data_IF_827894309611
#
_entry.id   IF_827894309611
#
_cell.length_a   1.000
_cell.length_b   1.000
_cell.length_c   1.000
_cell.angle_alpha   90.00
_cell.angle_beta   90.00
_cell.angle_gamma   90.00
#
_symmetry.space_group_name_H-M   'P 1'
#
loop_
_entity.id
_entity.type
_entity.pdbx_description
1 polymer ?
#
# COMPACT_ATOMS: atom_id res chain seq x y z
N UNK A 1 16.77 -26.82 -44.77
CA UNK A 1 16.82 -28.06 -44.57
C UNK A 1 15.48 -28.26 -45.78
N UNK A 2 15.45 -28.10 -47.19
CA UNK A 2 16.26 -29.10 -48.27
C UNK A 2 15.83 -28.13 -49.13
N UNK A 3 17.55 -28.53 -49.76
CA UNK A 3 17.18 -28.14 -51.17
C UNK A 3 17.59 -29.42 -52.11
N UNK A 4 16.40 -29.80 -53.17
CA UNK A 4 16.95 -31.31 -54.08
C UNK A 4 17.47 -30.44 -55.32
N UNK A 5 18.12 -31.24 -56.11
CA UNK A 5 18.56 -31.17 -57.12
C UNK A 5 18.03 -31.80 -58.32
N UNK A 6 18.09 -30.35 -59.46
CA UNK A 6 17.33 -30.56 -60.83
C UNK A 6 18.29 -30.14 -62.00
N UNK A 7 19.09 -31.01 -62.49
CA UNK A 7 19.21 -31.31 -63.82
C UNK A 7 19.14 -29.85 -64.78
N UNK A 8 19.94 -29.56 -65.41
CA UNK A 8 20.34 -28.73 -66.43
C UNK A 8 19.04 -28.20 -67.33
N UNK A 9 18.84 -26.85 -66.76
CA UNK A 9 17.71 -26.40 -68.01
C UNK A 9 18.32 -24.38 -67.58
N UNK A 10 18.43 -24.02 -69.15
CA UNK A 10 18.86 -22.57 -68.34
C UNK A 10 18.08 -21.60 -68.36
N UNK A 11 17.82 -21.17 -67.24
CA UNK A 11 17.28 -20.46 -65.93
C UNK A 11 18.58 -18.93 -65.97
N UNK A 12 17.80 -18.13 -66.07
CA UNK A 12 18.47 -16.42 -65.80
C UNK A 12 18.50 -16.48 -64.36
N UNK A 13 19.63 -16.76 -63.78
CA UNK A 13 19.86 -16.09 -62.28
C UNK A 13 19.67 -15.14 -61.74
N UNK A 14 18.26 -14.81 -61.51
CA UNK A 14 18.21 -13.52 -60.40
C UNK A 14 18.93 -13.70 -59.45
N UNK A 15 19.93 -13.46 -59.11
CA UNK A 15 20.84 -13.21 -57.64
C UNK A 15 20.13 -12.81 -56.68
N UNK A 16 18.88 -13.26 -56.34
CA UNK A 16 18.33 -12.73 -55.11
C UNK A 16 19.07 -13.09 -54.06
N UNK A 17 19.70 -11.60 -53.52
CA UNK A 17 20.86 -11.51 -52.45
C UNK A 17 20.11 -11.49 -51.22
N UNK A 18 20.31 -12.60 -50.74
CA UNK A 18 20.27 -12.83 -49.17
C UNK A 18 20.31 -11.48 -48.41
N UNK A 19 20.01 -10.24 -48.13
CA UNK A 19 20.59 -9.69 -47.27
C UNK A 19 20.25 -9.81 -45.92
N UNK A 20 21.46 -10.64 -45.08
CA UNK A 20 21.86 -10.71 -43.63
C UNK A 20 21.95 -9.14 -42.83
N UNK A 21 20.89 -8.57 -42.20
CA UNK A 21 20.79 -7.90 -40.80
C UNK A 21 21.69 -8.12 -39.87
N UNK A 22 22.87 -7.99 -38.99
CA UNK A 22 22.89 -7.85 -37.80
C UNK A 22 23.61 -6.11 -37.30
N UNK A 23 22.85 -6.68 -35.97
CA UNK A 23 23.64 -5.26 -35.43
C UNK A 23 23.42 -5.74 -33.88
N UNK A 24 24.65 -4.93 -33.11
CA UNK A 24 25.02 -5.16 -31.72
C UNK A 24 23.98 -4.43 -30.99
N UNK A 25 23.71 -4.83 -29.70
CA UNK A 25 22.82 -4.08 -28.63
C UNK A 25 23.89 -4.13 -27.20
N UNK A 26 23.86 -2.73 -26.72
CA UNK A 26 24.61 -3.05 -26.02
C UNK A 26 23.58 -2.32 -24.40
N UNK A 27 23.28 -2.34 -23.11
CA UNK A 27 22.95 -1.84 -22.34
C UNK A 27 23.55 -1.91 -21.21
N UNK A 28 23.62 -0.63 -20.58
CA UNK A 28 23.94 0.26 -19.71
C UNK A 28 22.77 0.95 -18.69
N UNK A 29 23.10 0.77 -17.39
CA UNK A 29 22.06 1.23 -16.35
C UNK A 29 23.42 1.20 -14.76
N UNK A 30 22.42 1.92 -14.40
CA UNK A 30 22.75 2.08 -12.23
C UNK A 30 21.48 1.27 -11.72
N UNK A 31 22.32 0.33 -10.32
CA UNK A 31 21.89 -0.55 -9.48
C UNK A 31 21.66 0.45 -8.28
N UNK A 32 20.73 1.08 -7.72
CA UNK A 32 20.35 1.94 -6.39
C UNK A 32 19.57 1.08 -5.99
N UNK A 33 19.78 1.07 -4.48
CA UNK A 33 18.90 0.31 -3.25
C UNK A 33 18.65 1.80 -2.31
N UNK A 34 16.73 1.69 -2.41
CA UNK A 34 16.70 2.27 -1.56
C UNK A 34 16.86 2.63 -0.02
N UNK A 35 17.06 3.62 0.73
CA UNK A 35 17.47 3.08 2.08
C UNK A 35 16.53 2.80 3.13
N UNK A 36 16.77 2.17 4.03
CA UNK A 36 16.10 1.62 4.78
C UNK A 36 15.22 2.78 5.52
N UNK A 37 14.02 2.39 5.78
CA UNK A 37 12.58 3.01 6.84
C UNK A 37 12.18 2.17 8.07
N UNK A 38 11.92 2.92 8.69
CA UNK A 38 11.54 2.88 10.00
C UNK A 38 10.27 3.90 10.16
N UNK A 39 8.58 3.05 11.24
CA UNK A 39 7.69 3.93 11.06
C UNK A 39 8.35 3.74 13.06
N UNK A 40 7.95 4.82 13.80
CA UNK A 40 7.68 5.08 14.94
C UNK A 40 9.18 4.10 15.64
N UNK A 41 10.42 4.07 14.83
CA UNK A 41 11.90 3.40 15.44
C UNK A 41 11.64 1.99 16.12
N UNK A 42 10.27 1.55 15.22
CA UNK A 42 9.94 -0.01 15.45
C UNK A 42 9.06 -0.27 16.29
N UNK A 43 8.72 0.78 16.84
CA UNK A 43 7.47 0.61 18.28
C UNK A 43 6.51 0.03 17.97
N UNK A 44 5.85 0.26 19.28
CA UNK A 44 4.24 -0.29 19.02
C UNK A 44 3.55 1.37 19.07
N UNK A 45 2.55 1.75 18.34
CA UNK A 45 2.04 3.04 18.39
C UNK A 45 0.54 2.60 19.14
N UNK A 46 0.31 2.74 20.35
CA UNK A 46 -0.52 2.45 20.88
C UNK A 46 -1.63 3.87 21.15
N UNK A 47 -3.22 3.91 20.56
CA UNK A 47 -3.95 4.85 21.09
C UNK A 47 -4.95 4.28 21.86
N UNK A 48 -4.57 4.87 23.30
CA UNK A 48 -5.92 4.12 24.33
C UNK A 48 -7.69 5.08 24.29
N UNK A 49 -7.94 4.94 24.08
CA UNK A 49 -9.69 5.53 23.97
C UNK A 49 -10.32 5.29 25.61
N UNK A 50 -9.40 4.53 26.75
CA UNK A 50 -9.90 5.21 28.30
C UNK A 50 -11.58 4.37 27.87
N UNK A 51 -12.54 5.24 28.71
CA UNK A 51 -14.26 4.68 29.34
C UNK A 51 -14.63 5.42 27.80
N UNK A 52 -15.50 4.19 27.11
CA UNK A 52 -15.84 4.96 25.62
C UNK A 52 -17.73 4.77 26.57
N UNK A 53 -18.10 5.53 26.22
CA UNK A 53 -20.06 5.53 26.21
C UNK A 53 -20.98 5.08 25.30
N UNK A 54 -21.05 3.64 24.58
CA UNK A 54 -21.64 2.92 24.14
C UNK A 54 -23.12 3.55 23.54
N UNK A 55 -23.67 5.00 23.80
CA UNK A 55 -24.52 5.74 23.45
C UNK A 55 -23.94 6.69 22.34
N UNK A 56 -22.48 6.96 23.02
CA UNK A 56 -21.61 8.11 22.45
C UNK A 56 -20.83 7.18 21.12
N UNK A 57 -21.13 6.10 20.86
CA UNK A 57 -20.12 5.67 19.66
C UNK A 57 -21.16 5.88 18.48
N UNK A 58 -20.67 7.13 17.92
CA UNK A 58 -21.45 7.80 16.52
C UNK A 58 -20.08 7.78 15.23
N UNK A 59 -18.82 7.78 15.51
CA UNK A 59 -18.24 7.97 14.67
C UNK A 59 -17.83 9.46 14.41
N UNK A 60 -18.33 10.21 15.90
CA UNK A 60 -17.35 11.66 15.87
C UNK A 60 -16.62 12.00 17.12
N UNK A 61 -17.04 11.17 17.45
CA UNK A 61 -16.85 11.57 19.44
C UNK A 61 -15.41 10.35 19.77
N UNK A 62 -14.61 10.82 20.69
CA UNK A 62 -13.14 10.01 20.89
C UNK A 62 -12.39 10.26 20.09
N UNK A 63 -12.25 10.87 18.60
CA UNK A 63 -11.59 10.73 17.95
C UNK A 63 -10.19 11.56 18.43
N UNK A 64 -9.14 10.47 17.87
CA UNK A 64 -8.31 10.43 18.58
C UNK A 64 -7.01 10.38 17.41
N UNK A 65 -5.33 11.45 17.48
CA UNK A 65 -4.46 11.35 16.47
C UNK A 65 -3.89 10.32 16.73
N UNK A 66 -3.33 9.55 15.82
CA UNK A 66 -2.20 8.60 15.46
C UNK A 66 -0.80 9.23 15.49
N UNK A 67 -0.06 9.21 16.88
CA UNK A 67 1.04 10.19 16.33
C UNK A 67 2.20 9.07 16.29
N UNK A 68 1.84 8.93 14.76
CA UNK A 68 3.43 8.29 14.18
C UNK A 68 4.42 9.27 13.83
N UNK A 69 5.97 8.53 13.30
CA UNK A 69 6.54 8.89 12.56
C UNK A 69 7.40 7.82 11.53
N UNK A 70 7.74 8.60 10.42
CA UNK A 70 8.34 7.64 9.43
C UNK A 70 9.50 8.19 9.21
N UNK A 71 10.94 7.54 9.21
CA UNK A 71 12.31 7.62 9.36
C UNK A 71 12.69 7.05 8.58
N UNK A 72 13.36 7.27 7.29
CA UNK A 72 14.14 7.15 6.50
C UNK A 72 15.70 7.46 6.50
N UNK A 73 16.29 6.50 5.76
CA UNK A 73 17.80 7.04 5.54
C UNK A 73 18.06 7.85 4.73
N UNK A 74 19.37 8.36 4.72
CA UNK A 74 19.58 9.71 3.78
C UNK A 74 19.26 9.42 2.46
N UNK A 75 19.17 10.10 1.39
CA UNK A 75 19.53 9.34 0.08
C UNK A 75 19.53 10.39 -0.87
N UNK A 76 20.24 10.29 -1.98
CA UNK A 76 20.23 11.41 -2.90
C UNK A 76 19.04 11.46 -4.25
N UNK A 77 18.34 10.65 -4.19
CA UNK A 77 17.38 10.02 -5.00
C UNK A 77 15.79 10.33 -4.09
N UNK A 78 14.56 10.91 -5.14
CA UNK A 78 13.33 11.42 -4.22
C UNK A 78 12.85 9.60 -4.75
N UNK A 79 12.34 8.71 -3.64
CA UNK A 79 12.25 8.07 -3.43
C UNK A 79 10.49 8.06 -3.57
N UNK A 80 9.75 7.72 -3.96
CA UNK A 80 8.03 7.88 -3.64
C UNK A 80 7.75 6.58 -2.40
N UNK A 81 6.56 6.77 -1.86
CA UNK A 81 6.45 6.21 -1.21
C UNK A 81 5.05 5.74 -0.47
N UNK A 82 4.64 4.89 -0.13
CA UNK A 82 3.31 4.05 -0.54
C UNK A 82 3.04 4.11 0.86
N UNK A 83 1.63 4.62 2.07
CA UNK A 83 1.23 4.44 3.12
C UNK A 83 -0.05 3.51 3.28
N UNK A 84 0.13 2.57 3.78
CA UNK A 84 -0.66 2.09 4.23
C UNK A 84 -1.41 1.25 5.19
N UNK A 85 -2.90 1.22 5.94
CA UNK A 85 -3.21 0.83 7.10
C UNK A 85 -3.46 -0.89 6.76
N UNK A 86 -2.97 -1.81 6.99
CA UNK A 86 -3.16 -3.36 6.80
C UNK A 86 -3.97 -3.78 8.32
N UNK A 87 -4.89 -4.49 8.30
CA UNK A 87 -5.79 -5.02 9.01
C UNK A 87 -7.30 -6.13 8.69
N UNK A 88 -7.92 -6.70 9.69
CA UNK A 88 -9.41 -7.08 9.01
C UNK A 88 -10.20 -6.10 8.87
N UNK A 89 -10.57 -5.35 8.10
CA UNK A 89 -11.83 -4.44 8.15
C UNK A 89 -13.11 -4.91 8.73
N UNK A 90 -14.18 -4.23 9.45
CA UNK A 90 -15.04 -4.51 9.64
C UNK A 90 -16.34 -4.98 8.11
N UNK A 91 -17.47 -5.65 8.42
CA UNK A 91 -18.26 -5.77 7.30
C UNK A 91 -19.33 -5.04 6.74
N UNK A 92 -19.11 -3.23 7.82
CA UNK A 92 -20.28 -2.52 7.53
C UNK A 92 -18.92 -1.16 7.16
N UNK A 93 -18.07 -0.84 7.59
CA UNK A 93 -17.18 -0.17 6.91
C UNK A 93 -15.89 -0.79 6.28
N UNK A 94 -15.35 -0.23 5.54
CA UNK A 94 -14.15 -0.94 5.07
C UNK A 94 -12.95 0.02 5.50
N UNK A 95 -13.01 1.23 6.07
CA UNK A 95 -12.11 2.17 6.66
C UNK A 95 -12.08 1.27 8.35
N UNK A 96 -13.09 0.59 8.54
CA UNK A 96 -12.71 0.60 9.88
C UNK A 96 -12.19 -0.82 10.24
N UNK A 97 -10.76 -0.42 11.72
CA UNK A 97 -10.61 -1.84 11.86
C UNK A 97 -11.26 -2.70 13.00
N UNK A 98 -11.93 -3.98 12.67
CA UNK A 98 -12.61 -5.19 13.35
C UNK A 98 -11.87 -4.79 15.02
N UNK A 99 -12.59 -4.68 15.54
CA UNK A 99 -12.29 -5.03 17.85
C UNK A 99 -12.90 -6.38 17.57
N UNK A 100 -12.41 -6.82 18.82
CA UNK A 100 -12.89 -7.90 19.85
C UNK A 100 -14.36 -7.57 20.52
N UNK A 101 -15.16 -6.80 20.08
CA UNK A 101 -16.42 -6.75 20.15
C UNK A 101 -16.80 -6.58 18.70
N UNK A 102 -17.69 -7.25 18.66
CA UNK A 102 -18.67 -7.47 17.13
C UNK A 102 -19.43 -6.16 17.10
N UNK A 103 -19.36 -5.79 15.72
CA UNK A 103 -20.15 -4.78 15.43
C UNK A 103 -19.36 -3.55 16.14
N UNK A 104 -18.39 -3.58 16.84
CA UNK A 104 -17.95 -2.82 16.95
C UNK A 104 -16.45 -2.22 16.30
N UNK A 105 -15.98 -1.24 15.72
CA UNK A 105 -14.99 -1.16 14.36
C UNK A 105 -14.31 0.13 14.92
N UNK A 106 -12.72 0.50 15.06
CA UNK A 106 -12.21 1.66 15.07
C UNK A 106 -11.63 2.49 13.81
N UNK A 107 -12.53 3.49 13.02
CA UNK A 107 -12.45 4.14 12.19
C UNK A 107 -11.36 4.96 11.75
N UNK A 108 -10.27 4.85 10.69
CA UNK A 108 -9.25 5.78 10.17
C UNK A 108 -9.40 6.56 9.58
N UNK A 109 -8.61 7.43 10.23
CA UNK A 109 -8.73 8.82 8.94
C UNK A 109 -7.09 9.04 8.55
N UNK A 110 -7.34 9.29 7.22
CA UNK A 110 -5.96 10.08 6.39
C UNK A 110 -6.79 11.91 6.23
N UNK A 111 -5.64 12.38 6.98
CA UNK A 111 -6.33 13.82 6.67
C UNK A 111 -7.63 14.37 6.65
N UNK A 112 -8.52 13.67 7.81
CA UNK A 112 -9.80 13.92 7.79
C UNK A 112 -10.67 13.26 6.87
N UNK A 113 -10.17 12.25 5.89
CA UNK A 113 -10.90 11.29 5.01
C UNK A 113 -10.57 10.22 5.56
N UNK A 114 -12.01 9.15 5.36
CA UNK A 114 -11.89 7.45 6.09
C UNK A 114 -10.72 7.45 4.96
N UNK A 115 -9.54 6.63 5.71
CA UNK A 115 -8.54 5.26 5.09
C UNK A 115 -9.44 4.39 4.94
N UNK A 116 -9.52 3.69 3.46
CA UNK A 116 -9.99 2.53 3.32
C UNK A 116 -8.64 1.60 3.57
N UNK A 117 -9.00 0.74 4.43
CA UNK A 117 -7.96 -0.35 4.94
C UNK A 117 -7.44 -1.56 3.78
N UNK A 118 -6.63 -1.47 3.81
CA UNK A 118 -5.21 -2.35 2.70
C UNK A 118 -5.71 -1.63 1.30
N UNK A 119 -5.70 -0.19 1.23
CA UNK A 119 -5.31 0.21 0.32
C UNK A 119 -4.33 0.96 0.36
N UNK A 120 -3.14 1.38 -0.27
CA UNK A 120 -2.02 2.34 -0.45
C UNK A 120 -2.64 3.87 -0.88
N UNK A 121 -1.73 4.05 -0.58
CA UNK A 121 -1.58 6.11 -0.42
C UNK A 121 -0.26 6.45 -0.48
N UNK A 122 -0.36 7.15 -1.99
CA UNK A 122 0.96 8.13 -2.32
C UNK A 122 1.28 8.96 -1.46
N UNK A 123 2.76 9.05 -0.69
CA UNK A 123 2.88 10.02 0.24
C UNK A 123 3.92 10.71 -0.19
N UNK A 124 4.83 11.84 0.70
CA UNK A 124 6.04 12.59 0.56
C UNK A 124 6.42 12.30 2.08
N UNK A 125 7.93 12.11 2.51
CA UNK A 125 8.45 12.19 3.65
C UNK A 125 8.38 13.55 4.17
N UNK A 126 8.24 14.45 3.39
CA UNK A 126 8.25 16.06 3.94
C UNK A 126 6.83 16.59 4.55
N UNK A 127 5.75 15.93 3.70
CA UNK A 127 4.38 15.81 4.23
C UNK A 127 3.24 14.53 4.53
N UNK A 128 4.09 13.79 5.58
CA UNK A 128 3.07 13.10 5.59
C UNK A 128 1.77 12.69 6.12
N UNK A 129 0.73 12.14 5.46
CA UNK A 129 -0.58 12.53 5.93
C UNK A 129 -1.16 11.80 7.59
N UNK A 130 -1.87 13.05 7.99
CA UNK A 130 -2.62 13.18 9.37
C UNK A 130 -3.07 12.00 9.40
N UNK A 131 -3.10 10.96 10.65
CA UNK A 131 -3.99 9.40 10.85
C UNK A 131 -4.57 9.85 12.18
N UNK A 132 -5.81 9.93 12.13
CA UNK A 132 -6.83 9.82 13.35
C UNK A 132 -7.88 8.47 13.21
N UNK A 133 -8.22 8.42 14.00
CA UNK A 133 -9.14 6.98 14.84
C UNK A 133 -10.12 7.49 15.55
N UNK A 134 -11.60 7.16 15.39
CA UNK A 134 -12.33 6.81 15.86
C UNK A 134 -13.31 5.82 15.70
N UNK A 135 -13.91 5.65 17.62
CA UNK A 135 -14.75 4.22 17.49
C UNK A 135 -15.83 4.68 16.65
N UNK A 136 -16.65 3.73 15.90
CA UNK A 136 -17.71 3.17 15.05
C UNK A 136 -18.45 1.93 15.32
N UNK A 137 -19.63 2.06 15.57
CA UNK A 137 -20.73 0.99 15.02
C UNK A 137 -21.66 0.72 13.82
N UNK A 138 -21.78 -0.84 14.11
CA UNK A 138 -22.92 -0.99 12.76
C UNK A 138 -24.03 -0.26 12.79
N UNK A 139 -24.98 0.46 11.80
CA UNK A 139 -25.80 0.48 11.89
C UNK A 139 -26.85 0.03 12.53
N UNK A 140 -27.58 0.46 13.47
CA UNK A 140 -28.93 -0.61 14.41
C UNK A 140 -28.16 -1.59 15.17
N UNK A 141 -27.00 -1.30 15.68
CA UNK A 141 -26.86 -2.26 16.17
C UNK A 141 -26.61 -1.77 17.90
N UNK A 142 -26.87 -2.61 18.70
CA UNK A 142 -26.75 -2.48 20.17
C UNK A 142 -25.29 -2.74 20.50
N UNK A 143 -24.24 -2.26 21.04
CA UNK A 143 -23.19 -2.48 21.89
C UNK A 143 -23.62 -3.03 23.32
N UNK A 144 -22.61 -4.14 23.97
CA UNK A 144 -22.70 -4.41 24.68
C UNK A 144 -21.78 -3.86 26.11
N UNK A 145 -22.11 -3.32 27.61
CA UNK A 145 -20.61 -3.22 27.80
C UNK A 145 -19.02 -4.06 27.94
N UNK A 146 -17.96 -4.08 27.34
CA UNK A 146 -17.00 -4.76 27.70
C UNK A 146 -15.82 -4.14 26.95
N UNK A 147 -14.82 -4.61 27.13
CA UNK A 147 -13.10 -4.30 26.91
C UNK A 147 -13.59 -5.10 25.38
N UNK A 148 -12.62 -3.89 24.46
CA UNK A 148 -12.59 -3.97 23.00
C UNK A 148 -10.62 -3.29 23.05
N UNK A 149 -10.21 -4.37 22.10
CA UNK A 149 -9.16 -4.16 21.54
C UNK A 149 -9.16 -3.81 19.71
N UNK A 150 -8.44 -3.54 19.21
CA UNK A 150 -7.87 -3.70 17.56
C UNK A 150 -6.69 -3.78 17.14
N UNK A 151 -6.39 -4.47 16.63
CA UNK A 151 -4.63 -4.36 16.27
C UNK A 151 -4.77 -3.82 14.54
N UNK A 152 -4.08 -3.33 14.04
CA UNK A 152 -3.53 -2.91 12.39
C UNK A 152 -1.86 -2.72 11.97
N UNK A 153 -1.77 -3.20 10.95
CA UNK A 153 -0.16 -2.69 10.50
C UNK A 153 -0.12 -1.31 9.80
N UNK A 154 0.68 -0.63 10.34
CA UNK A 154 0.50 0.80 9.67
C UNK A 154 2.05 0.58 8.45
N UNK A 155 2.03 0.56 7.38
CA UNK A 155 3.17 -0.09 6.48
C UNK A 155 3.62 1.13 5.71
N UNK A 156 4.72 1.72 5.48
CA UNK A 156 5.42 1.90 4.17
C UNK A 156 6.18 1.41 3.46
N UNK A 157 5.85 1.62 1.83
CA UNK A 157 6.54 0.55 1.11
C UNK A 157 7.14 1.63 0.24
N UNK A 158 8.55 1.93 -0.49
CA UNK A 158 8.58 1.96 -1.66
C UNK A 158 7.97 1.87 -2.77
N UNK A 159 7.87 2.48 -3.70
CA UNK A 159 6.84 2.70 -5.02
C UNK A 159 7.93 2.08 -6.04
#
# INVERSE_FOLDING_TARGET
>A
MICWPQRALLALCSLGLCSVASANLTFSGTLNEPPPCTIDAGNTIEVDFGDVGIKRVDGMQYRKGVGYTISCGTDTLPWALKLSVNGTATTFDGAAVQTSVPALGIRVFQNNLPFSLNTPLDISLSSPPVLEVVPVKQPGATLAPARFSAVATLLAEYQ
#
